data_IF_663232651182
#
_entry.id   IF_663232651182
#
_cell.length_a   1.000
_cell.length_b   1.000
_cell.length_c   1.000
_cell.angle_alpha   90.00
_cell.angle_beta   90.00
_cell.angle_gamma   90.00
#
_symmetry.space_group_name_H-M   'P 1'
#
loop_
_entity.id
_entity.type
_entity.pdbx_description
1 polymer ?
#
# COMPACT_ATOMS: atom_id res chain seq x y z
N UNK A 1 -73.83 38.57 -8.18
CA UNK A 1 -73.27 39.76 -7.48
C UNK A 1 -71.66 39.16 -7.33
N UNK A 2 -70.62 39.24 -8.30
CA UNK A 2 -69.15 39.89 -8.38
C UNK A 2 -68.82 39.91 -6.92
N UNK A 3 -67.57 39.99 -6.58
CA UNK A 3 -66.65 40.78 -6.98
C UNK A 3 -65.18 39.96 -7.14
N UNK A 4 -64.27 39.62 -8.53
CA UNK A 4 -62.68 40.13 -8.83
C UNK A 4 -61.69 40.47 -7.53
N UNK A 5 -60.83 39.90 -7.46
CA UNK A 5 -59.44 40.87 -7.63
C UNK A 5 -58.37 39.73 -7.07
N UNK A 6 -57.45 39.57 -8.22
CA UNK A 6 -55.75 40.13 -8.33
C UNK A 6 -55.08 40.20 -7.39
N UNK A 7 -54.81 39.53 -7.25
CA UNK A 7 -52.61 39.45 -6.35
C UNK A 7 -51.69 38.57 -6.79
N UNK A 8 -50.77 38.99 -7.83
CA UNK A 8 -49.47 38.68 -8.25
C UNK A 8 -48.50 38.45 -6.93
N UNK A 9 -47.87 37.85 -6.48
CA UNK A 9 -46.03 38.13 -6.17
C UNK A 9 -45.55 37.19 -6.16
N UNK A 10 -44.63 36.99 -7.40
CA UNK A 10 -43.53 36.13 -7.34
C UNK A 10 -42.45 37.00 -6.71
N UNK A 11 -42.11 35.93 -5.28
CA UNK A 11 -40.30 36.13 -5.11
C UNK A 11 -39.79 34.94 -5.36
N UNK A 12 -39.07 35.20 -5.98
CA UNK A 12 -37.89 34.23 -6.30
C UNK A 12 -36.76 34.09 -5.22
N UNK A 13 -36.79 32.94 -4.43
CA UNK A 13 -35.71 33.07 -3.48
C UNK A 13 -34.85 32.18 -4.13
N UNK A 14 -33.49 32.32 -4.94
CA UNK A 14 -32.65 32.36 -5.47
C UNK A 14 -31.95 31.59 -4.20
N UNK A 15 -31.71 30.03 -4.26
CA UNK A 15 -30.48 29.21 -3.37
C UNK A 15 -29.15 29.21 -4.15
N UNK A 16 -28.43 30.20 -3.37
CA UNK A 16 -27.22 30.56 -4.18
C UNK A 16 -26.37 28.85 -3.09
N UNK A 17 -26.18 28.29 -4.13
CA UNK A 17 -25.46 26.99 -4.18
C UNK A 17 -24.06 27.30 -4.26
N UNK A 18 -23.83 28.07 -2.83
CA UNK A 18 -21.91 27.59 -2.39
C UNK A 18 -21.81 26.59 -2.52
N UNK A 19 -21.52 26.48 -4.02
CA UNK A 19 -20.33 25.23 -4.56
C UNK A 19 -18.51 25.78 -3.65
N UNK A 20 -18.74 25.33 -2.94
CA UNK A 20 -17.44 25.03 -1.90
C UNK A 20 -16.40 23.86 -3.10
N UNK A 21 -15.90 24.49 -3.81
CA UNK A 21 -14.63 23.92 -4.78
C UNK A 21 -13.77 23.58 -3.69
N UNK A 22 -14.00 22.14 -2.48
CA UNK A 22 -12.97 22.07 -1.61
C UNK A 22 -11.80 22.20 -2.57
N UNK A 23 -10.85 22.89 -2.96
CA UNK A 23 -9.39 23.18 -3.23
C UNK A 23 -8.70 22.00 -2.83
N UNK A 24 -8.08 21.15 -3.69
CA UNK A 24 -7.44 20.12 -3.67
C UNK A 24 -6.07 20.52 -3.61
N UNK A 25 -5.59 20.47 -2.37
CA UNK A 25 -4.27 21.57 -1.60
C UNK A 25 -3.60 20.08 -2.62
N UNK A 26 -2.12 20.94 -2.58
CA UNK A 26 -0.88 20.37 -2.83
C UNK A 26 -0.83 19.15 -1.89
N UNK A 27 -1.27 19.40 -0.12
CA UNK A 27 -0.82 18.24 0.73
C UNK A 27 -1.66 17.18 0.40
N UNK A 28 -3.35 17.89 -0.04
CA UNK A 28 -3.73 16.18 0.21
C UNK A 28 -3.81 15.21 -1.33
N UNK A 29 -3.51 16.07 -2.31
CA UNK A 29 -2.51 15.28 -3.41
C UNK A 29 -1.07 13.99 -2.91
N UNK A 30 -0.39 14.90 -1.61
CA UNK A 30 0.98 13.82 -1.25
C UNK A 30 0.17 12.60 0.18
N UNK A 31 -0.93 12.47 0.25
CA UNK A 31 -1.51 11.88 1.28
C UNK A 31 -2.55 10.58 0.78
N UNK A 32 -2.98 10.59 -1.03
CA UNK A 32 -4.17 10.43 -1.90
C UNK A 32 -2.82 8.44 -1.76
N UNK A 33 -3.47 7.58 -1.58
CA UNK A 33 -3.34 6.18 -2.68
C UNK A 33 -3.12 6.61 -4.16
N UNK A 34 -1.89 6.10 -4.72
CA UNK A 34 -2.09 6.93 -6.09
C UNK A 34 -3.04 6.03 -6.81
N UNK A 35 -3.65 5.97 -7.57
CA UNK A 35 -4.95 5.69 -8.55
C UNK A 35 -4.50 5.05 -9.22
N UNK A 36 -5.31 3.56 -9.38
CA UNK A 36 -5.13 2.84 -10.15
C UNK A 36 -4.47 3.04 -11.63
N UNK A 37 -3.33 2.65 -12.18
CA UNK A 37 -3.11 2.76 -13.55
C UNK A 37 -4.25 2.99 -14.28
N UNK A 38 -5.22 2.93 -15.85
CA UNK A 38 -6.16 3.00 -16.22
C UNK A 38 -5.19 2.03 -17.40
N UNK A 39 -3.41 2.48 -18.01
CA UNK A 39 -2.47 1.15 -18.54
C UNK A 39 -2.13 0.14 -18.26
N UNK A 40 -1.99 -0.98 -18.43
CA UNK A 40 -1.72 -2.15 -18.10
C UNK A 40 0.38 -1.83 -18.06
N UNK A 41 1.18 -1.79 -16.92
CA UNK A 41 2.34 -2.11 -16.56
C UNK A 41 2.46 -3.11 -15.26
N UNK A 42 3.83 -3.32 -14.85
CA UNK A 42 4.54 -4.33 -14.28
C UNK A 42 3.69 -4.40 -12.57
N UNK A 43 4.06 -2.61 -12.54
CA UNK A 43 3.35 -2.12 -10.90
C UNK A 43 1.85 -2.67 -10.76
N UNK A 44 1.43 -2.91 -11.76
CA UNK A 44 -0.32 -3.39 -11.65
C UNK A 44 -0.65 -4.46 -10.80
N UNK A 45 0.25 -5.47 -11.19
CA UNK A 45 0.03 -6.74 -10.02
C UNK A 45 -0.18 -6.82 -8.83
N UNK A 46 0.63 -5.64 -8.01
CA UNK A 46 0.73 -5.26 -6.54
C UNK A 46 -0.51 -4.32 -6.30
N UNK A 47 -1.35 -3.91 -7.38
CA UNK A 47 -2.73 -3.27 -6.90
C UNK A 47 -3.57 -4.11 -6.11
N UNK A 48 -4.11 -5.34 -7.51
CA UNK A 48 -5.01 -6.03 -6.86
C UNK A 48 -4.65 -7.08 -6.02
N UNK A 49 -2.76 -7.13 -6.03
CA UNK A 49 -2.85 -8.49 -4.86
C UNK A 49 -2.78 -7.82 -3.12
N UNK A 50 -3.51 -8.38 -2.86
CA UNK A 50 -3.53 -8.37 -1.06
C UNK A 50 -2.67 -8.80 -0.43
N UNK A 51 -1.62 -9.17 -0.64
CA UNK A 51 -0.26 -9.72 0.24
C UNK A 51 0.62 -9.29 -0.86
N UNK A 52 1.70 -9.25 -0.10
CA UNK A 52 3.50 -9.87 -1.10
C UNK A 52 3.71 -10.97 -0.27
N UNK A 53 4.05 -12.38 -1.06
CA UNK A 53 5.04 -12.78 -0.23
C UNK A 53 6.41 -13.20 -0.24
N UNK A 54 7.03 -12.82 0.44
CA UNK A 54 8.49 -11.98 0.91
C UNK A 54 9.23 -13.09 0.71
N UNK A 55 10.56 -14.09 0.25
CA UNK A 55 11.13 -14.73 -0.11
C UNK A 55 12.64 -13.92 0.23
N UNK A 56 13.14 -14.75 1.32
CA UNK A 56 14.67 -14.32 1.76
C UNK A 56 15.54 -15.46 2.10
N UNK A 57 16.62 -15.47 2.21
CA UNK A 57 17.60 -16.68 2.20
C UNK A 57 17.73 -16.57 4.02
N UNK A 58 17.40 -17.57 4.73
CA UNK A 58 17.93 -17.76 6.06
C UNK A 58 19.37 -17.41 6.73
N UNK A 59 19.83 -16.25 7.91
CA UNK A 59 20.59 -16.56 8.41
C UNK A 59 21.44 -17.24 8.93
N UNK A 60 20.58 -18.29 9.55
CA UNK A 60 21.39 -19.13 10.37
C UNK A 60 21.50 -20.44 9.72
N UNK A 61 20.95 -20.81 8.61
CA UNK A 61 20.96 -21.93 7.55
C UNK A 61 21.14 -21.83 6.35
N UNK A 62 22.62 -22.60 5.86
CA UNK A 62 22.84 -22.66 4.69
C UNK A 62 21.86 -23.35 3.24
N UNK A 63 21.66 -22.45 2.43
CA UNK A 63 20.30 -22.99 1.21
C UNK A 63 19.19 -22.59 1.93
N UNK A 64 18.40 -22.57 3.00
CA UNK A 64 17.23 -22.18 3.33
C UNK A 64 16.57 -21.03 2.99
N UNK A 65 15.46 -20.81 2.67
CA UNK A 65 15.09 -19.68 2.11
C UNK A 65 13.16 -19.58 3.17
N UNK A 66 13.19 -18.69 3.69
CA UNK A 66 12.03 -18.10 4.57
C UNK A 66 10.99 -17.62 3.80
N UNK A 67 9.67 -17.89 3.36
CA UNK A 67 8.18 -16.74 3.00
C UNK A 67 7.77 -16.21 3.79
N UNK A 68 7.50 -14.96 3.91
CA UNK A 68 6.73 -14.30 4.46
C UNK A 68 5.82 -13.59 3.44
N UNK A 69 4.67 -13.46 4.33
CA UNK A 69 3.47 -12.68 3.81
C UNK A 69 3.33 -11.20 4.37
N UNK A 70 3.12 -10.74 3.60
CA UNK A 70 3.21 -8.75 4.20
C UNK A 70 1.87 -7.63 3.61
N UNK A 71 1.36 -7.65 3.72
CA UNK A 71 0.42 -6.46 3.32
C UNK A 71 1.33 -5.29 2.58
N UNK A 72 1.00 -5.09 1.24
CA UNK A 72 1.68 -4.65 0.09
C UNK A 72 0.88 -3.45 -0.08
N UNK A 73 2.13 -2.46 -0.40
CA UNK A 73 1.19 -1.38 -1.09
C UNK A 73 2.50 -1.18 -2.10
N UNK A 74 1.76 -0.79 -3.56
CA UNK A 74 2.29 -0.41 -4.78
C UNK A 74 2.74 1.24 -4.54
N UNK A 75 4.16 1.37 -5.24
CA UNK A 75 4.82 2.50 -5.00
C UNK A 75 5.19 2.83 -6.42
N UNK A 76 5.48 3.97 -6.79
CA UNK A 76 5.90 4.33 -8.33
C UNK A 76 6.73 3.60 -9.03
N UNK A 77 6.87 3.79 -10.32
CA UNK A 77 7.97 3.29 -10.81
C UNK A 77 7.84 1.58 -10.78
N UNK A 78 6.40 1.03 -10.53
CA UNK A 78 7.00 -0.46 -10.94
C UNK A 78 7.29 -0.76 -9.10
N UNK A 79 7.75 -0.36 -8.23
CA UNK A 79 8.08 -0.46 -6.67
C UNK A 79 6.77 -0.93 -5.58
N UNK A 80 6.90 -1.95 -5.10
CA UNK A 80 5.86 -1.46 -3.91
C UNK A 80 6.86 -1.79 -2.60
N UNK A 81 5.88 -1.74 -1.95
CA UNK A 81 6.22 -1.27 -0.33
C UNK A 81 5.47 -2.44 0.66
N UNK A 82 5.86 -2.80 1.86
CA UNK A 82 5.87 -3.48 3.34
C UNK A 82 6.11 -2.79 4.11
N UNK A 83 5.43 -3.53 5.51
CA UNK A 83 5.97 -2.74 6.85
C UNK A 83 6.39 -4.41 7.81
N UNK A 84 7.56 -3.74 8.22
CA UNK A 84 8.39 -5.04 9.00
C UNK A 84 8.68 -4.64 10.63
N UNK A 85 8.79 -5.54 11.42
CA UNK A 85 9.55 -4.90 13.10
C UNK A 85 10.88 -4.50 12.70
N UNK A 86 11.56 -3.94 13.22
CA UNK A 86 12.63 -3.45 13.68
C UNK A 86 13.60 -5.05 14.04
N UNK A 87 12.33 -5.55 15.14
CA UNK A 87 13.09 -7.06 15.66
C UNK A 87 12.56 -7.62 15.28
N UNK A 88 12.64 -7.98 14.05
CA UNK A 88 12.12 -9.24 13.23
C UNK A 88 13.57 -9.86 12.56
N UNK A 89 13.60 -11.42 12.57
CA UNK A 89 14.50 -12.26 11.92
C UNK A 89 14.93 -11.11 10.41
N UNK A 90 13.97 -11.08 10.31
CA UNK A 90 13.87 -10.45 8.64
C UNK A 90 14.09 -8.89 8.38
N UNK A 91 14.39 -8.44 9.30
CA UNK A 91 14.84 -6.73 9.25
C UNK A 91 16.45 -6.73 9.56
N UNK A 92 16.75 -8.43 10.02
CA UNK A 92 18.01 -8.55 10.63
C UNK A 92 18.61 -9.34 9.37
N UNK A 93 18.24 -9.99 8.11
CA UNK A 93 18.48 -10.41 7.68
C UNK A 93 18.55 -9.03 6.26
N UNK A 94 17.39 -8.43 6.03
CA UNK A 94 17.80 -7.33 5.38
C UNK A 94 18.22 -6.20 5.32
N UNK A 95 18.86 -5.56 6.27
CA UNK A 95 20.48 -5.12 6.45
C UNK A 95 21.41 -5.59 6.17
N UNK A 96 21.84 -7.11 6.06
CA UNK A 96 23.01 -7.69 5.26
C UNK A 96 23.02 -7.97 3.71
N UNK A 97 21.77 -8.57 3.40
CA UNK A 97 21.63 -8.83 2.13
C UNK A 97 20.18 -8.39 1.67
N UNK A 98 20.35 -7.74 0.85
CA UNK A 98 18.90 -6.81 0.12
C UNK A 98 18.25 -7.60 -0.94
N UNK A 99 18.70 -8.31 -1.22
CA UNK A 99 17.70 -9.30 -1.94
C UNK A 99 16.79 -10.25 -1.71
N UNK A 100 15.65 -9.99 -2.45
CA UNK A 100 14.72 -10.78 -1.91
C UNK A 100 14.17 -11.06 -3.46
N UNK A 101 12.79 -12.48 -2.97
CA UNK A 101 12.06 -13.03 -4.28
C UNK A 101 10.69 -12.40 -4.07
N UNK A 102 9.81 -11.77 -4.41
CA UNK A 102 8.79 -11.02 -4.13
C UNK A 102 7.75 -12.39 -5.47
N UNK A 103 6.48 -12.26 -4.53
CA UNK A 103 5.22 -12.69 -5.51
C UNK A 103 4.51 -12.17 -4.91
N UNK A 104 2.91 -11.72 -5.60
CA UNK A 104 1.55 -11.24 -5.44
C UNK A 104 1.20 -12.63 -5.07
N UNK A 105 0.75 -12.50 -3.42
CA UNK A 105 -0.51 -12.99 -2.60
C UNK A 105 -2.00 -12.57 -2.75
N UNK A 106 -2.39 -13.66 -2.01
CA UNK A 106 -3.74 -13.48 -1.85
C UNK A 106 -3.89 -13.17 -0.31
N UNK A 107 -5.57 -12.98 -0.10
CA UNK A 107 -5.92 -12.68 1.58
C UNK A 107 -5.61 -13.49 2.57
N UNK A 108 -5.34 -15.09 1.99
CA UNK A 108 -4.52 -15.87 3.42
C UNK A 108 -3.48 -15.82 3.62
N UNK A 109 -2.48 -15.21 2.26
CA UNK A 109 -1.04 -14.81 2.59
C UNK A 109 -0.76 -16.30 1.64
N UNK A 110 -1.13 -16.75 0.69
CA UNK A 110 -0.69 -17.64 -0.26
C UNK A 110 -0.48 -17.09 -1.78
N UNK A 111 -0.03 -17.69 -2.74
CA UNK A 111 0.19 -17.18 -4.24
C UNK A 111 -0.84 -16.83 -4.50
N UNK A 112 -1.24 -15.86 -5.15
CA UNK A 112 -2.41 -15.31 -5.67
C UNK A 112 -2.01 -16.37 -7.17
N UNK A 113 -3.41 -16.86 -7.57
CA UNK A 113 -3.94 -17.50 -9.21
C UNK A 113 -3.32 -16.91 -9.84
N UNK A 114 -1.84 -17.58 -10.86
CA UNK A 114 -1.28 -17.28 -12.00
C UNK A 114 -0.37 -15.85 -11.46
N UNK A 115 0.05 -15.34 -9.95
CA UNK A 115 1.33 -15.08 -10.39
C UNK A 115 2.72 -15.70 -10.07
N UNK A 116 3.48 -14.57 -11.01
CA UNK A 116 5.13 -15.18 -10.91
C UNK A 116 5.97 -14.76 -9.61
N UNK A 117 7.08 -15.53 -9.59
CA UNK A 117 8.23 -14.66 -8.63
C UNK A 117 9.42 -13.73 -9.41
N UNK A 118 9.56 -13.00 -8.79
CA UNK A 118 9.79 -11.82 -9.29
C UNK A 118 11.19 -11.31 -8.26
N UNK A 119 12.59 -11.28 -8.87
CA UNK A 119 13.36 -11.17 -7.96
C UNK A 119 13.58 -9.13 -7.81
N UNK A 120 13.88 -9.17 -6.44
CA UNK A 120 13.79 -7.60 -6.31
C UNK A 120 15.33 -7.21 -5.86
N UNK A 121 15.13 -6.13 -4.90
CA UNK A 121 16.15 -5.42 -4.00
C UNK A 121 15.64 -4.40 -3.07
N UNK A 122 15.75 -5.00 -2.18
CA UNK A 122 14.76 -4.69 -0.73
C UNK A 122 15.87 -2.82 -0.14
N UNK A 123 14.92 -1.42 0.10
CA UNK A 123 15.66 -0.81 0.64
C UNK A 123 14.71 -0.84 2.29
N UNK A 124 15.51 -0.42 2.99
CA UNK A 124 14.87 -0.19 4.60
C UNK A 124 14.63 1.22 5.15
N UNK A 125 13.55 1.92 4.83
CA UNK A 125 13.22 2.87 5.53
C UNK A 125 12.82 2.96 6.92
N UNK A 126 13.40 4.48 7.43
CA UNK A 126 13.15 4.12 9.11
C UNK A 126 12.27 5.48 9.56
N UNK A 127 12.33 6.70 8.56
CA UNK A 127 12.01 7.95 8.78
C UNK A 127 12.18 8.36 6.91
N UNK A 128 11.47 9.47 6.91
CA UNK A 128 10.97 10.54 5.68
C UNK A 128 9.99 10.47 5.33
N UNK A 129 10.24 11.14 3.64
CA UNK A 129 8.28 11.68 3.19
C UNK A 129 8.34 10.27 2.66
N UNK A 130 8.95 9.61 1.98
CA UNK A 130 8.30 8.02 1.62
C UNK A 130 8.22 7.00 2.53
N UNK A 131 8.81 6.88 4.09
CA UNK A 131 7.99 6.31 5.06
C UNK A 131 6.71 6.67 5.12
N UNK A 132 6.93 7.92 5.36
CA UNK A 132 5.23 8.34 5.89
C UNK A 132 4.24 8.09 5.12
N UNK A 133 4.68 8.54 3.37
CA UNK A 133 3.46 8.01 2.82
C UNK A 133 3.11 6.70 2.78
N UNK A 134 3.80 5.85 2.91
CA UNK A 134 3.55 4.57 2.78
C UNK A 134 3.01 3.87 4.03
N UNK A 135 3.39 4.63 4.78
CA UNK A 135 2.42 4.36 6.53
C UNK A 135 1.20 4.57 6.31
N UNK A 136 0.69 6.23 5.80
CA UNK A 136 -0.60 6.32 5.67
C UNK A 136 -1.06 5.83 4.11
N UNK A 137 -0.33 5.46 3.44
CA UNK A 137 -1.00 4.55 2.65
C UNK A 137 -1.40 2.92 2.95
N UNK A 138 -0.93 2.51 3.36
CA UNK A 138 -1.33 1.42 4.26
C UNK A 138 -2.06 1.52 5.23
N UNK A 139 -2.59 2.38 5.53
CA UNK A 139 -3.66 2.51 6.35
C UNK A 139 -5.27 3.24 5.75
N UNK A 140 -4.93 3.68 4.78
CA UNK A 140 -5.94 3.91 3.97
C UNK A 140 -6.20 2.42 2.84
N UNK A 141 -5.20 1.64 2.70
CA UNK A 141 -5.58 0.41 1.86
C UNK A 141 -6.54 -0.43 2.52
N UNK A 142 -5.90 -0.86 3.78
CA UNK A 142 -5.93 -1.63 4.55
C UNK A 142 -7.28 -1.37 5.75
N UNK A 143 -6.84 -0.57 6.46
CA UNK A 143 -7.98 0.08 7.43
C UNK A 143 -7.72 -0.78 8.60
N UNK A 144 -8.88 -1.19 9.06
CA UNK A 144 -9.01 -2.21 10.28
C UNK A 144 -7.94 -3.36 10.57
N UNK A 145 -7.85 -3.88 9.07
CA UNK A 145 -6.55 -4.92 8.87
C UNK A 145 -5.10 -4.65 9.49
N UNK A 146 -5.14 -3.21 9.36
CA UNK A 146 -3.23 -2.78 9.73
C UNK A 146 -3.49 -3.04 11.36
N UNK A 147 -4.75 -2.70 12.12
CA UNK A 147 -4.99 -2.47 13.06
C UNK A 147 -5.03 -3.87 13.92
N UNK A 148 -5.68 -4.89 13.50
CA UNK A 148 -5.78 -6.24 13.68
C UNK A 148 -4.19 -6.84 13.49
N UNK A 149 -3.59 -6.66 12.21
CA UNK A 149 -2.34 -7.12 12.40
C UNK A 149 -1.12 -6.94 12.95
N UNK A 150 -1.67 -5.31 14.19
CA UNK A 150 -0.74 -4.59 14.87
C UNK A 150 -1.27 -5.40 16.02
N UNK A 151 -2.32 -5.90 16.48
CA UNK A 151 -2.83 -6.47 17.70
C UNK A 151 -2.37 -7.91 17.82
N UNK A 152 -2.40 -8.86 16.75
CA UNK A 152 -1.97 -10.16 16.57
C UNK A 152 -0.49 -10.24 17.17
N UNK A 153 0.29 -9.06 16.27
CA UNK A 153 2.00 -9.08 16.52
C UNK A 153 1.90 -8.76 18.17
N UNK A 154 1.13 -7.75 18.63
CA UNK A 154 1.38 -7.38 19.48
C UNK A 154 1.40 -8.27 20.83
N UNK A 155 0.23 -9.23 20.66
CA UNK A 155 0.13 -10.49 21.28
C UNK A 155 1.20 -11.33 21.01
N UNK A 156 1.92 -12.16 20.14
CA UNK A 156 2.47 -12.79 19.80
C UNK A 156 4.03 -12.14 20.22
N UNK A 157 4.35 -10.84 20.25
CA UNK A 157 5.64 -10.32 20.19
C UNK A 157 5.92 -9.33 21.81
N UNK A 158 5.16 -9.29 22.06
CA UNK A 158 4.59 -8.27 23.21
C UNK A 158 5.41 -7.00 22.97
N UNK A 159 5.66 -6.08 23.67
CA UNK A 159 6.36 -5.07 23.48
C UNK A 159 6.62 -4.33 22.19
N UNK A 160 7.21 -5.44 21.46
CA UNK A 160 7.69 -4.94 20.33
C UNK A 160 7.21 -3.85 19.14
N UNK A 161 7.65 -2.83 18.41
CA UNK A 161 7.24 -2.07 17.21
C UNK A 161 7.00 -2.78 15.69
N UNK A 162 4.93 -2.72 15.71
CA UNK A 162 5.27 -3.31 14.47
C UNK A 162 5.21 -2.35 13.70
N UNK A 163 5.93 -2.57 12.22
CA UNK A 163 5.36 -1.51 11.05
C UNK A 163 6.68 -0.45 11.55
N UNK A 164 7.52 -0.51 11.87
CA UNK A 164 8.17 0.44 12.40
C UNK A 164 9.61 0.92 11.43
N UNK A 165 9.80 -0.36 10.24
CA UNK A 165 10.52 -0.23 9.14
C UNK A 165 9.51 -0.36 8.28
N UNK A 166 9.70 0.81 7.22
CA UNK A 166 9.21 0.25 6.01
C UNK A 166 10.14 -0.43 5.05
N UNK A 167 9.40 -1.53 4.32
CA UNK A 167 10.89 -1.88 3.30
C UNK A 167 10.17 -1.57 1.69
N UNK A 168 10.90 -0.82 1.25
CA UNK A 168 10.69 -0.69 -0.58
C UNK A 168 11.25 -1.56 -1.30
N UNK A 169 10.56 -2.32 -2.14
CA UNK A 169 11.41 -3.22 -3.25
C UNK A 169 11.02 -2.87 -4.60
N UNK A 170 11.79 -2.69 -5.02
CA UNK A 170 12.47 -2.40 -6.61
C UNK A 170 12.57 -4.09 -7.19
N UNK A 171 11.68 -4.18 -8.27
CA UNK A 171 11.42 -5.56 -8.62
C UNK A 171 12.29 -5.14 -9.51
N UNK A 172 13.12 -6.28 -10.08
CA UNK A 172 13.59 -6.27 -12.02
C UNK A 172 12.84 -6.89 -13.04
N UNK A 173 12.68 -6.29 -13.80
CA UNK A 173 12.14 -6.60 -14.77
C UNK A 173 13.11 -8.06 -15.61
N UNK A 174 12.21 -9.31 -15.42
CA UNK A 174 13.07 -10.22 -16.09
C UNK A 174 12.60 -9.29 -17.97
N UNK A 175 13.40 -8.62 -18.15
CA UNK A 175 13.40 -9.04 -19.37
C UNK A 175 13.70 -10.68 -20.36
N UNK A 176 12.98 -11.07 -21.12
CA UNK A 176 13.02 -11.88 -21.57
C UNK A 176 13.91 -11.55 -22.54
N UNK A 177 15.14 -12.85 -22.52
CA UNK A 177 16.07 -12.62 -24.22
C UNK A 177 14.88 -12.63 -25.06
N UNK A 178 15.66 -11.80 -25.57
CA UNK A 178 14.25 -11.04 -27.11
C UNK A 178 14.35 -12.95 -27.88
N UNK A 179 13.16 -13.38 -28.26
CA UNK A 179 13.12 -14.45 -29.42
C UNK A 179 13.79 -13.48 -30.91
#
# INVERSE_FOLDING_TARGET
>A
MTYSAHGSSTLGSGVHGYNRRRGNTAADRVLAVPDRPSEWHPGMLWWDASTVLVTYPRPDATGHWDTVPHLVLPVEHGRLAFQISSHSSEARHLVRDRRVIVQAGDRCGEPALGSHQHQGTAELLRTGPLFDRVRDGMRAKYGRRVGLARLVHRLAMGAAPYGDIVVVVTVRENRRPGV
#
